data_IF_216268510975
#
_entry.id   IF_216268510975
#
_cell.length_a   1.000
_cell.length_b   1.000
_cell.length_c   1.000
_cell.angle_alpha   90.00
_cell.angle_beta   90.00
_cell.angle_gamma   90.00
#
_symmetry.space_group_name_H-M   'P 1'
#
loop_
_entity.id
_entity.type
_entity.pdbx_description
1 polymer ?
#
# COMPACT_ATOMS: atom_id res chain seq x y z
N UNK A 1 -37.75 20.34 60.77
CA UNK A 1 -36.36 19.48 60.26
C UNK A 1 -36.64 18.84 59.31
N UNK A 2 -37.53 18.05 59.80
CA UNK A 2 -37.59 16.33 59.46
C UNK A 2 -38.03 16.21 58.25
N UNK A 3 -38.95 17.39 57.26
CA UNK A 3 -39.26 17.10 56.04
C UNK A 3 -38.30 17.53 54.78
N UNK A 4 -37.02 18.43 55.10
CA UNK A 4 -36.10 18.89 54.55
C UNK A 4 -34.92 17.65 54.67
N UNK A 5 -35.14 16.61 55.76
CA UNK A 5 -34.26 15.52 55.77
C UNK A 5 -34.61 14.14 55.02
N UNK A 6 -36.08 14.07 55.12
CA UNK A 6 -36.99 13.23 54.05
C UNK A 6 -36.50 13.57 52.58
N UNK A 7 -36.41 14.95 52.36
CA UNK A 7 -36.42 15.51 51.02
C UNK A 7 -34.92 15.17 50.75
N UNK A 8 -34.17 15.32 51.19
CA UNK A 8 -32.92 14.72 50.91
C UNK A 8 -32.52 13.83 50.66
N UNK A 9 -32.96 12.67 51.67
CA UNK A 9 -33.05 11.06 51.64
C UNK A 9 -33.52 10.39 50.55
N UNK A 10 -34.46 10.80 49.92
CA UNK A 10 -35.07 10.84 48.64
C UNK A 10 -34.67 11.43 47.32
N UNK A 11 -33.80 12.51 47.42
CA UNK A 11 -32.98 13.24 46.30
C UNK A 11 -31.87 12.52 45.93
N UNK A 12 -31.11 12.50 47.30
CA UNK A 12 -30.35 11.73 46.97
C UNK A 12 -29.84 10.10 46.04
N UNK A 13 -30.97 9.56 47.07
CA UNK A 13 -31.62 7.85 46.53
C UNK A 13 -31.42 7.95 45.09
N UNK A 14 -32.16 8.80 44.89
CA UNK A 14 -32.52 9.17 42.92
C UNK A 14 -31.17 9.52 42.34
N UNK A 15 -30.45 10.34 43.08
CA UNK A 15 -29.25 10.68 42.43
C UNK A 15 -28.21 9.74 42.34
N UNK A 16 -28.18 8.86 43.53
CA UNK A 16 -26.98 7.62 43.55
C UNK A 16 -27.66 6.56 42.60
N UNK A 17 -29.04 6.74 42.11
CA UNK A 17 -29.77 5.64 40.91
C UNK A 17 -29.22 6.50 39.81
N UNK A 18 -29.41 7.49 39.33
CA UNK A 18 -29.42 8.11 38.09
C UNK A 18 -27.60 8.00 37.73
N UNK A 19 -27.06 8.22 39.00
CA UNK A 19 -25.49 7.87 38.61
C UNK A 19 -25.24 6.53 38.44
N UNK A 20 -25.68 5.31 38.93
CA UNK A 20 -25.45 3.87 38.50
C UNK A 20 -25.73 3.72 37.26
N UNK A 21 -26.86 3.92 36.94
CA UNK A 21 -27.26 4.32 35.68
C UNK A 21 -26.82 4.21 34.16
N UNK A 22 -26.25 5.87 34.86
CA UNK A 22 -24.75 6.18 33.29
C UNK A 22 -23.74 5.65 33.38
N UNK A 23 -23.79 5.39 34.85
CA UNK A 23 -22.43 4.19 34.46
C UNK A 23 -22.43 2.94 33.87
N UNK A 24 -23.86 1.95 34.30
CA UNK A 24 -23.63 0.92 33.78
C UNK A 24 -24.05 1.55 32.21
N UNK A 25 -24.69 2.31 31.85
CA UNK A 25 -24.68 2.50 30.44
C UNK A 25 -23.61 2.96 29.27
N UNK A 26 -22.58 3.99 30.19
CA UNK A 26 -20.97 4.10 29.67
C UNK A 26 -20.36 2.04 29.56
N UNK A 27 -20.85 1.69 30.46
CA UNK A 27 -20.14 0.48 30.64
C UNK A 27 -20.81 -0.38 29.33
N UNK A 28 -21.81 -0.55 29.14
CA UNK A 28 -22.49 -1.13 27.80
C UNK A 28 -21.73 -0.46 26.33
N UNK A 29 -22.17 0.91 26.21
CA UNK A 29 -21.58 1.45 25.33
C UNK A 29 -20.27 1.23 24.46
N UNK A 30 -18.98 0.84 26.12
CA UNK A 30 -17.67 1.01 25.55
C UNK A 30 -17.81 -0.88 25.38
N UNK A 31 -18.44 -1.71 25.96
CA UNK A 31 -18.41 -3.43 25.45
C UNK A 31 -18.69 -3.27 24.04
N UNK A 32 -19.87 -2.73 23.47
CA UNK A 32 -20.50 -2.61 22.14
C UNK A 32 -18.88 -2.13 21.72
N UNK A 33 -18.39 -0.85 21.15
CA UNK A 33 -17.31 -0.01 20.97
C UNK A 33 -16.35 -1.40 20.46
N UNK A 34 -16.21 -2.24 21.66
CA UNK A 34 -15.09 -2.71 22.06
C UNK A 34 -15.15 -3.94 20.55
N UNK A 35 -16.21 -4.63 20.79
CA UNK A 35 -16.86 -5.72 20.36
C UNK A 35 -16.72 -5.15 18.38
N UNK A 36 -17.40 -4.23 17.93
CA UNK A 36 -17.35 -3.51 16.90
C UNK A 36 -15.73 -3.31 16.73
N UNK A 37 -14.59 -2.48 16.83
CA UNK A 37 -13.77 -2.51 16.81
C UNK A 37 -12.78 -4.22 16.36
N UNK A 38 -13.02 -5.25 17.30
CA UNK A 38 -13.07 -6.44 17.59
C UNK A 38 -13.17 -7.11 15.61
N UNK A 39 -14.50 -6.98 15.77
CA UNK A 39 -15.13 -7.27 14.33
C UNK A 39 -14.44 -6.85 13.35
N UNK A 40 -13.91 -5.38 12.89
CA UNK A 40 -13.32 -4.80 11.92
C UNK A 40 -12.21 -4.98 12.21
N UNK A 41 -11.28 -5.25 13.07
CA UNK A 41 -9.99 -5.64 12.78
C UNK A 41 -9.61 -7.07 12.46
N UNK A 42 -10.47 -8.27 12.70
CA UNK A 42 -10.90 -9.44 11.89
C UNK A 42 -10.96 -9.36 10.88
N UNK A 43 -11.60 -8.40 10.21
CA UNK A 43 -11.69 -8.02 8.83
C UNK A 43 -10.60 -7.57 7.87
N UNK A 44 -10.00 -6.35 8.81
CA UNK A 44 -8.77 -6.13 8.22
C UNK A 44 -7.69 -6.88 7.96
N UNK A 45 -7.71 -8.15 9.12
CA UNK A 45 -6.88 -8.82 8.99
C UNK A 45 -7.38 -9.52 7.71
N UNK A 46 -7.93 -10.16 7.23
CA UNK A 46 -8.34 -10.81 6.04
C UNK A 46 -8.36 -10.49 4.77
N UNK A 47 -8.43 -8.73 4.80
CA UNK A 47 -8.17 -8.42 3.80
C UNK A 47 -6.59 -8.33 3.45
N UNK A 48 -6.11 -8.07 4.33
CA UNK A 48 -4.66 -7.67 4.04
C UNK A 48 -4.35 -8.94 3.50
N UNK A 49 -4.64 -10.27 4.75
CA UNK A 49 -3.96 -11.54 3.73
C UNK A 49 -4.50 -12.11 2.54
N UNK A 50 -5.74 -11.31 1.93
CA UNK A 50 -6.02 -11.68 0.33
C UNK A 50 -5.05 -11.04 -0.49
N UNK A 51 -4.62 -9.41 0.32
CA UNK A 51 -4.03 -8.48 -0.85
C UNK A 51 -2.18 -8.68 -0.35
N UNK A 52 -1.63 -9.89 0.38
CA UNK A 52 -0.77 -10.31 0.46
C UNK A 52 -0.68 -11.41 -0.88
N UNK A 53 -1.39 -12.62 -0.80
CA UNK A 53 -1.50 -13.90 -1.53
C UNK A 53 -1.93 -12.65 -3.04
N UNK A 54 -2.55 -12.06 -2.95
CA UNK A 54 -2.72 -11.49 -4.80
C UNK A 54 -1.47 -10.73 -5.35
N UNK A 55 -0.44 -9.97 -4.40
CA UNK A 55 0.68 -9.47 -3.88
C UNK A 55 2.12 -10.33 -4.43
N UNK A 56 1.92 -11.73 -4.05
CA UNK A 56 2.91 -12.40 -4.51
C UNK A 56 2.86 -13.49 -5.55
N UNK A 57 1.46 -13.21 -6.12
CA UNK A 57 0.87 -14.60 -7.45
C UNK A 57 1.52 -13.02 -8.45
N UNK A 58 1.28 -11.70 -8.29
CA UNK A 58 1.90 -10.83 -9.35
C UNK A 58 2.97 -10.42 -9.50
N UNK A 59 3.87 -10.68 -8.43
CA UNK A 59 5.42 -10.94 -8.03
C UNK A 59 6.05 -11.76 -8.71
N UNK A 60 5.24 -13.10 -8.58
CA UNK A 60 5.88 -14.49 -9.39
C UNK A 60 5.70 -13.82 -11.17
N UNK A 61 4.24 -13.57 -11.54
CA UNK A 61 4.26 -13.31 -12.69
C UNK A 61 5.59 -12.36 -13.29
N UNK A 62 5.62 -11.30 -12.89
CA UNK A 62 6.87 -10.25 -12.67
C UNK A 62 8.17 -11.12 -12.89
N UNK A 63 8.52 -12.13 -11.89
CA UNK A 63 9.38 -13.11 -11.75
C UNK A 63 9.92 -13.51 -13.37
N UNK A 64 8.71 -14.51 -13.76
CA UNK A 64 8.27 -15.11 -14.87
C UNK A 64 8.54 -13.82 -16.43
N UNK A 65 8.23 -12.71 -16.06
CA UNK A 65 8.42 -11.67 -17.91
C UNK A 65 9.73 -11.58 -17.88
N UNK A 66 10.73 -10.86 -16.68
CA UNK A 66 11.58 -10.87 -16.34
C UNK A 66 12.71 -11.84 -16.89
N UNK A 67 11.87 -12.33 -16.37
CA UNK A 67 13.32 -14.16 -17.34
C UNK A 67 13.40 -14.40 -18.68
N UNK A 68 11.74 -13.92 -19.01
CA UNK A 68 11.86 -14.05 -20.31
C UNK A 68 12.66 -12.50 -21.20
N UNK A 69 12.65 -11.58 -20.51
CA UNK A 69 13.09 -10.36 -21.23
C UNK A 69 14.64 -11.35 -21.16
N UNK A 70 15.49 -11.52 -20.27
CA UNK A 70 16.83 -11.77 -19.94
C UNK A 70 16.90 -12.62 -21.12
N UNK A 71 16.23 -13.83 -21.52
CA UNK A 71 16.59 -15.06 -22.48
C UNK A 71 16.05 -14.18 -23.36
N UNK A 72 15.56 -13.41 -24.12
CA UNK A 72 15.50 -12.33 -25.16
C UNK A 72 16.68 -11.61 -25.81
N UNK A 73 16.88 -11.12 -24.18
CA UNK A 73 17.98 -10.53 -24.66
C UNK A 73 19.06 -10.75 -24.82
N UNK A 74 19.36 -12.09 -23.80
CA UNK A 74 20.68 -13.46 -24.47
C UNK A 74 20.63 -14.02 -26.17
N UNK A 75 19.93 -14.15 -26.02
CA UNK A 75 19.72 -14.61 -27.85
C UNK A 75 19.62 -13.49 -28.49
N UNK A 76 19.54 -12.46 -28.31
CA UNK A 76 19.82 -11.27 -29.31
C UNK A 76 21.57 -10.96 -29.09
N UNK A 77 21.76 -11.41 -27.76
CA UNK A 77 23.34 -10.48 -28.08
C UNK A 77 24.02 -11.62 -28.75
N UNK A 78 23.54 -13.24 -28.46
CA UNK A 78 24.20 -13.85 -29.18
C UNK A 78 24.23 -13.94 -31.00
N UNK A 79 23.34 -13.79 -31.21
CA UNK A 79 22.94 -13.43 -32.86
C UNK A 79 23.31 -12.24 -33.38
N UNK A 80 23.52 -11.25 -32.74
CA UNK A 80 24.37 -9.97 -32.91
C UNK A 80 25.74 -10.39 -33.04
N UNK A 81 26.42 -11.29 -31.83
CA UNK A 81 27.66 -11.60 -32.34
C UNK A 81 28.27 -12.64 -33.32
N UNK A 82 27.10 -13.36 -33.66
CA UNK A 82 27.28 -14.13 -35.05
C UNK A 82 27.12 -13.16 -35.83
N UNK A 83 26.43 -12.33 -35.68
CA UNK A 83 26.34 -11.51 -37.40
C UNK A 83 27.81 -10.79 -37.34
N UNK A 84 28.31 -10.08 -36.66
CA UNK A 84 30.00 -9.84 -36.03
C UNK A 84 30.88 -10.77 -36.80
N UNK A 85 30.79 -11.37 -36.52
CA UNK A 85 31.74 -12.95 -36.79
C UNK A 85 31.40 -13.19 -38.72
N UNK A 86 30.50 -12.84 -38.90
CA UNK A 86 30.17 -13.14 -40.30
C UNK A 86 30.21 -11.88 -41.09
N UNK A 87 30.46 -10.64 -40.72
CA UNK A 87 31.40 -9.56 -41.00
C UNK A 87 32.34 -9.31 -41.36
N UNK A 88 33.18 -9.83 -40.20
CA UNK A 88 34.96 -9.91 -40.17
C UNK A 88 35.51 -10.91 -41.61
N UNK A 89 34.30 -12.14 -41.30
CA UNK A 89 34.82 -13.51 -42.70
C UNK A 89 34.27 -12.85 -43.67
N UNK A 90 32.94 -11.99 -44.14
CA UNK A 90 32.89 -11.49 -45.78
C UNK A 90 33.80 -10.15 -45.94
N UNK A 91 34.14 -9.57 -44.93
CA UNK A 91 35.02 -8.63 -45.62
C UNK A 91 34.18 -7.05 -45.25
N UNK A 92 33.65 -7.40 -44.13
CA UNK A 92 33.04 -5.53 -44.13
C UNK A 92 31.84 -5.06 -45.32
N UNK A 93 30.91 -6.00 -45.54
CA UNK A 93 29.74 -5.66 -46.49
C UNK A 93 28.35 -5.45 -45.81
N UNK A 94 28.85 -5.95 -44.08
CA UNK A 94 27.31 -5.77 -43.55
C UNK A 94 27.03 -5.05 -41.94
N UNK A 95 27.57 -3.86 -42.46
CA UNK A 95 26.91 -2.46 -41.35
C UNK A 95 25.63 -2.79 -41.02
N UNK A 96 25.24 -3.38 -40.31
CA UNK A 96 24.15 -3.58 -39.28
C UNK A 96 24.05 -2.41 -37.95
N UNK A 97 23.86 -1.19 -37.80
CA UNK A 97 23.97 -0.53 -36.61
C UNK A 97 22.82 -0.84 -35.47
N UNK A 98 23.40 -1.45 -34.49
CA UNK A 98 22.00 -2.24 -33.69
C UNK A 98 22.17 -1.16 -32.70
N UNK A 99 20.69 -1.16 -32.17
CA UNK A 99 20.64 -0.77 -30.78
C UNK A 99 21.07 -1.34 -29.97
N UNK A 100 21.84 -0.70 -28.86
CA UNK A 100 22.20 -0.99 -27.31
C UNK A 100 20.67 -1.26 -26.53
N UNK A 101 20.48 -2.32 -25.79
CA UNK A 101 19.08 -2.28 -25.52
C UNK A 101 19.99 -2.03 -24.04
N UNK A 102 19.83 -0.31 -23.93
CA UNK A 102 19.29 0.60 -23.05
C UNK A 102 18.25 -0.63 -21.67
N UNK A 103 18.60 -1.05 -20.36
CA UNK A 103 18.02 -1.92 -19.50
C UNK A 103 17.14 -0.62 -18.92
N UNK A 104 15.76 -0.39 -19.40
CA UNK A 104 15.05 0.51 -18.40
C UNK A 104 14.06 -0.40 -17.22
N UNK A 105 14.05 -1.59 -17.77
CA UNK A 105 13.10 -2.71 -16.50
C UNK A 105 14.38 -3.49 -15.72
N UNK A 106 15.61 -3.49 -15.59
CA UNK A 106 16.24 -3.85 -14.51
C UNK A 106 16.42 -3.49 -13.62
N UNK A 107 15.99 -1.47 -13.27
CA UNK A 107 15.98 -0.55 -12.36
C UNK A 107 14.39 -0.06 -12.53
N UNK A 108 13.28 -0.77 -12.13
CA UNK A 108 11.99 -0.23 -12.27
C UNK A 108 11.60 1.03 -11.35
N UNK A 109 12.30 1.33 -10.61
CA UNK A 109 12.61 2.26 -9.96
C UNK A 109 13.32 3.45 -9.88
N UNK A 110 14.01 3.78 -10.96
CA UNK A 110 15.02 4.86 -11.57
C UNK A 110 13.92 5.64 -11.98
N UNK A 111 13.59 6.27 -11.60
CA UNK A 111 12.26 7.55 -12.17
C UNK A 111 13.47 8.47 -13.23
N UNK A 112 13.44 8.42 -14.82
CA UNK A 112 14.59 8.47 -15.14
C UNK A 112 14.39 10.24 -15.46
N UNK A 113 13.35 11.24 -14.43
CA UNK A 113 13.66 12.39 -14.09
C UNK A 113 13.69 12.90 -13.15
N UNK A 114 14.24 14.31 -12.95
CA UNK A 114 15.01 14.82 -11.32
C UNK A 114 12.66 15.20 -10.87
N UNK A 115 12.69 14.88 -10.00
CA UNK A 115 11.20 15.19 -9.00
C UNK A 115 11.56 16.60 -9.29
N UNK A 116 10.57 17.33 -9.76
CA UNK A 116 10.33 18.87 -9.59
C UNK A 116 9.48 19.01 -8.47
N UNK A 117 9.81 19.52 -7.14
CA UNK A 117 9.25 19.53 -6.15
C UNK A 117 8.11 20.45 -6.63
N UNK A 118 7.14 20.03 -6.31
CA UNK A 118 5.72 20.59 -6.36
C UNK A 118 5.47 21.81 -5.38
N UNK A 119 6.00 22.76 -5.77
CA UNK A 119 5.89 23.81 -4.86
C UNK A 119 4.70 24.47 -4.78
N UNK A 120 3.82 24.34 -3.58
CA UNK A 120 2.57 24.51 -2.73
C UNK A 120 2.69 26.03 -3.52
N UNK A 121 1.50 26.27 -4.19
CA UNK A 121 1.12 27.39 -4.41
C UNK A 121 0.58 28.22 -3.29
N UNK A 122 1.36 29.49 -2.79
CA UNK A 122 0.40 29.71 -1.95
C UNK A 122 -0.48 30.33 -1.48
N UNK A 123 -1.63 30.36 -2.63
CA UNK A 123 -2.65 31.27 -2.90
C UNK A 123 -3.72 30.76 -2.40
N UNK A 124 -3.70 30.12 -1.71
CA UNK A 124 -4.62 29.01 -1.09
C UNK A 124 -5.28 29.86 -0.03
N UNK A 125 -5.20 30.36 0.49
CA UNK A 125 -5.48 31.70 1.76
C UNK A 125 -5.88 33.08 1.42
N UNK A 126 -6.05 33.10 -0.03
CA UNK A 126 -6.64 34.86 -0.12
C UNK A 126 -7.97 34.07 -1.29
N UNK A 127 -9.08 34.16 -0.11
CA UNK A 127 -10.76 34.95 -0.52
C UNK A 127 -11.61 34.21 0.19
#
# INVERSE_FOLDING_TARGET
MDERKRKRMLSNRESARRSRMRKQKQLEDLTEEVKRLEASNKQLIEAIKMKEESYAEIESSNGVIRAQITELGDRLKFLNSILEIAEVVSGGELSVDLPEILDPLMKPWQIPYPFQPIMASADMFLH
#
